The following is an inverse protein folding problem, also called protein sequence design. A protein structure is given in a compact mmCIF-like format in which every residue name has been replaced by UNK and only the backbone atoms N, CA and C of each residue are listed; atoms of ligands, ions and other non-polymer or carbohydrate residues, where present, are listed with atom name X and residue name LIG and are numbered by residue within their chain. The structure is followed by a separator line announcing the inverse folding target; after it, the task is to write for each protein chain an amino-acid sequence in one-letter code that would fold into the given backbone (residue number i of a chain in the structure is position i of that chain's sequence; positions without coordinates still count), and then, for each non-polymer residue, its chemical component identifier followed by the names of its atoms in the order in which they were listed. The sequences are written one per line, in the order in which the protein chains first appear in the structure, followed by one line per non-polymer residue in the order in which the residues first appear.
data_IF_066182225794
#
_entry.id   IF_066182225794
#
_cell.length_a   1.000
_cell.length_b   1.000
_cell.length_c   1.000
_cell.angle_alpha   90.00
_cell.angle_beta   90.00
_cell.angle_gamma   90.00
#
_symmetry.space_group_name_H-M   'P 1'
#
loop_
_entity.id
_entity.type
_entity.pdbx_description
1 polymer ?
#
# COMPACT_ATOMS: atom_id res chain seq x y z
N UNK A 1 -40.39 -14.39 -30.54
CA UNK A 1 -39.61 -14.85 -28.86
C UNK A 1 -38.36 -14.45 -28.95
N UNK A 2 -37.50 -13.33 -28.06
CA UNK A 2 -36.07 -13.20 -28.50
C UNK A 2 -35.21 -14.14 -28.04
N UNK A 3 -33.97 -14.03 -28.91
CA UNK A 3 -32.84 -15.43 -28.78
C UNK A 3 -32.50 -14.74 -27.31
N UNK A 4 -32.05 -15.06 -25.94
CA UNK A 4 -31.57 -15.33 -25.02
C UNK A 4 -29.62 -15.43 -25.58
N UNK A 5 -29.12 -14.80 -25.06
CA UNK A 5 -27.49 -13.91 -25.24
C UNK A 5 -26.23 -15.22 -24.78
N UNK A 6 -25.74 -15.97 -25.62
CA UNK A 6 -25.09 -17.01 -24.77
C UNK A 6 -23.97 -16.33 -24.01
N UNK A 7 -24.18 -17.00 -22.42
CA UNK A 7 -22.89 -16.62 -21.56
C UNK A 7 -21.67 -17.08 -22.00
N UNK A 8 -20.38 -16.70 -22.27
CA UNK A 8 -19.28 -16.70 -22.22
C UNK A 8 -19.22 -17.39 -21.11
N UNK A 9 -18.30 -18.90 -21.30
CA UNK A 9 -17.57 -19.54 -20.01
C UNK A 9 -16.28 -18.46 -19.59
N UNK A 10 -16.03 -18.53 -18.28
CA UNK A 10 -15.31 -17.51 -17.76
C UNK A 10 -13.32 -17.82 -18.57
N UNK A 11 -12.72 -16.98 -18.83
CA UNK A 11 -11.42 -17.40 -19.15
C UNK A 11 -10.22 -18.08 -18.20
N UNK A 12 -10.11 -18.89 -18.58
CA UNK A 12 -9.15 -20.20 -18.24
C UNK A 12 -7.64 -19.26 -17.73
N UNK A 13 -6.95 -19.59 -16.54
CA UNK A 13 -5.90 -18.37 -16.14
C UNK A 13 -4.74 -17.94 -16.88
N UNK A 14 -4.97 -16.49 -17.15
CA UNK A 14 -3.93 -15.78 -18.29
C UNK A 14 -2.62 -16.05 -18.05
N UNK A 15 -2.09 -16.57 -18.66
CA UNK A 15 -0.31 -17.01 -18.63
C UNK A 15 0.31 -15.51 -18.29
N UNK A 16 1.01 -15.28 -16.99
CA UNK A 16 1.36 -14.02 -16.89
C UNK A 16 2.95 -13.93 -18.03
N UNK A 17 3.04 -12.45 -18.57
CA UNK A 17 3.62 -11.77 -19.32
C UNK A 17 4.80 -11.25 -18.61
N UNK A 18 5.85 -12.68 -18.13
CA UNK A 18 6.59 -12.16 -16.88
C UNK A 18 8.22 -12.66 -17.96
N UNK A 19 8.44 -10.85 -17.25
CA UNK A 19 10.56 -10.59 -17.71
C UNK A 19 10.43 -12.21 -16.65
N UNK A 20 12.03 -12.59 -17.31
CA UNK A 20 12.66 -14.04 -17.10
C UNK A 20 12.69 -13.76 -15.36
N UNK A 21 12.24 -14.46 -14.16
CA UNK A 21 13.05 -14.64 -13.00
C UNK A 21 14.56 -14.31 -12.94
N UNK A 22 14.86 -12.83 -12.10
CA UNK A 22 16.02 -13.10 -12.38
C UNK A 22 17.13 -13.54 -11.58
N UNK A 23 16.51 -14.51 -10.51
CA UNK A 23 17.20 -14.94 -9.36
C UNK A 23 16.60 -16.13 -9.47
N UNK A 24 16.74 -17.07 -10.46
CA UNK A 24 16.32 -18.72 -10.51
C UNK A 24 16.91 -19.60 -9.22
N UNK A 25 17.79 -19.01 -8.47
CA UNK A 25 18.79 -20.05 -7.55
C UNK A 25 18.06 -19.31 -6.05
N UNK A 26 17.27 -18.23 -6.01
CA UNK A 26 16.88 -17.20 -4.64
C UNK A 26 15.71 -18.26 -4.65
N UNK A 27 15.52 -19.17 -3.39
CA UNK A 27 13.91 -19.61 -3.23
C UNK A 27 13.15 -18.67 -2.44
N UNK A 28 13.69 -17.91 -1.60
CA UNK A 28 13.37 -17.15 -0.28
C UNK A 28 12.45 -15.61 -1.53
N UNK A 29 11.71 -15.55 -1.02
CA UNK A 29 10.72 -15.41 0.24
C UNK A 29 9.72 -16.76 -0.07
N UNK A 30 9.70 -17.98 1.16
CA UNK A 30 8.24 -18.85 0.85
C UNK A 30 7.29 -18.32 1.40
N UNK A 31 6.35 -18.70 0.40
CA UNK A 31 4.76 -18.33 0.63
C UNK A 31 4.50 -18.66 2.50
N UNK A 32 5.04 -19.10 3.39
CA UNK A 32 4.99 -19.81 5.06
C UNK A 32 5.77 -18.34 5.87
N UNK A 33 7.01 -18.18 4.92
CA UNK A 33 7.65 -16.93 5.60
C UNK A 33 6.70 -15.44 4.89
N UNK A 34 6.22 -15.44 4.12
CA UNK A 34 5.29 -14.28 3.85
C UNK A 34 4.51 -13.79 5.02
N UNK A 35 3.74 -15.02 4.95
CA UNK A 35 2.47 -15.15 5.68
C UNK A 35 2.95 -14.74 7.49
N UNK A 36 4.25 -15.39 7.82
CA UNK A 36 4.71 -15.40 9.15
C UNK A 36 4.99 -13.54 9.21
N UNK A 37 5.83 -13.09 8.46
CA UNK A 37 6.29 -11.62 8.41
C UNK A 37 4.81 -10.54 8.35
N UNK A 38 3.99 -11.12 7.87
CA UNK A 38 2.50 -10.21 7.81
C UNK A 38 2.01 -9.82 8.80
N UNK A 39 2.24 -11.45 9.63
CA UNK A 39 1.15 -11.49 10.88
C UNK A 39 2.04 -11.32 11.83
N UNK A 40 3.09 -11.20 11.97
CA UNK A 40 3.87 -10.07 13.15
C UNK A 40 4.34 -8.87 12.97
N UNK A 41 4.27 -8.42 11.46
CA UNK A 41 3.85 -7.28 11.43
C UNK A 41 2.69 -6.24 12.00
N UNK A 42 1.58 -6.63 11.56
CA UNK A 42 0.49 -6.42 12.30
C UNK A 42 0.03 -6.38 13.42
N UNK A 43 1.16 -7.60 14.38
CA UNK A 43 0.71 -7.54 15.76
C UNK A 43 1.86 -6.36 16.13
N UNK A 44 3.04 -6.16 15.61
CA UNK A 44 3.86 -4.57 16.15
C UNK A 44 2.90 -3.55 15.80
N UNK A 45 2.58 -3.43 14.77
CA UNK A 45 2.02 -2.06 14.27
C UNK A 45 0.60 -1.95 14.14
N UNK A 46 -0.16 -2.96 14.20
CA UNK A 46 -1.37 -2.84 13.54
C UNK A 46 -1.77 -2.55 12.17
N UNK A 47 -2.97 -2.77 11.60
CA UNK A 47 -3.06 -2.50 10.30
C UNK A 47 -3.15 -0.88 9.92
N UNK A 48 -2.24 -0.09 9.26
CA UNK A 48 -2.21 1.03 9.09
C UNK A 48 -3.68 2.07 8.41
N UNK A 49 -3.75 2.65 9.11
CA UNK A 49 -5.11 3.38 8.92
C UNK A 49 -5.17 3.99 7.78
N UNK A 50 -4.09 4.67 7.01
CA UNK A 50 -3.39 4.99 5.78
C UNK A 50 -4.03 4.16 4.90
N UNK A 51 -3.91 2.83 4.86
CA UNK A 51 -4.36 2.11 4.03
C UNK A 51 -5.59 1.30 4.47
N UNK A 52 -6.13 1.91 4.96
CA UNK A 52 -7.46 1.17 5.31
C UNK A 52 -8.70 1.11 4.73
N UNK A 53 -9.20 2.74 3.83
CA UNK A 53 -9.77 2.19 2.91
C UNK A 53 -9.57 1.29 1.80
N UNK A 54 -8.78 1.37 1.19
CA UNK A 54 -8.11 0.93 -0.18
C UNK A 54 -8.31 -1.09 0.46
N UNK A 55 -8.18 -1.03 1.68
CA UNK A 55 -7.98 -2.52 2.38
C UNK A 55 -9.46 -3.09 1.87
N UNK A 56 -10.93 -2.23 2.70
CA UNK A 56 -11.87 -2.25 2.60
C UNK A 56 -12.62 -2.35 1.05
N UNK A 57 -11.82 -1.21 0.18
CA UNK A 57 -12.49 -1.84 -1.14
C UNK A 57 -12.31 -3.18 -1.70
N UNK A 58 -10.88 -3.67 -1.39
CA UNK A 58 -10.17 -5.11 -1.26
C UNK A 58 -11.13 -6.27 -1.00
N UNK A 59 -11.77 -5.58 -0.09
CA UNK A 59 -12.75 -6.99 0.73
C UNK A 59 -14.31 -6.75 0.69
N UNK A 60 -14.38 -6.22 -0.48
CA UNK A 60 -15.58 -6.65 -0.72
C UNK A 60 -16.67 -5.06 -0.14
N UNK A 61 -16.19 -4.22 0.51
CA UNK A 61 -16.48 -3.00 0.74
C UNK A 61 -18.00 -2.87 1.57
N UNK A 62 -18.57 -4.27 2.17
CA UNK A 62 -19.32 -4.38 3.35
C UNK A 62 -19.17 -4.26 4.79
N UNK A 63 -18.93 -3.32 5.47
CA UNK A 63 -19.30 -2.91 6.75
C UNK A 63 -20.88 -2.71 6.37
N UNK A 64 -21.87 -3.61 7.46
CA UNK A 64 -23.26 -2.75 7.46
C UNK A 64 -23.54 -1.69 8.61
N UNK A 65 -22.47 -0.86 8.89
CA UNK A 65 -22.55 -0.05 9.93
C UNK A 65 -22.45 1.59 9.05
N UNK A 66 -21.90 1.50 7.66
CA UNK A 66 -22.17 3.00 6.85
C UNK A 66 -23.42 3.17 6.43
N UNK A 67 -24.48 2.67 6.82
CA UNK A 67 -26.17 3.09 6.81
C UNK A 67 -26.19 4.53 7.66
N UNK A 68 -25.35 4.99 8.66
CA UNK A 68 -25.86 5.73 9.78
C UNK A 68 -25.70 6.86 9.82
N UNK A 69 -25.05 7.35 8.70
CA UNK A 69 -24.38 8.83 8.15
C UNK A 69 -25.68 9.43 7.22
N UNK A 70 -26.11 10.66 7.91
CA UNK A 70 -27.30 11.57 7.04
C UNK A 70 -25.95 12.41 5.41
N UNK A 71 -24.74 12.39 5.54
CA UNK A 71 -23.73 12.73 4.45
C UNK A 71 -23.56 11.24 3.78
N UNK A 72 -23.14 11.64 2.49
CA UNK A 72 -23.07 11.01 1.13
C UNK A 72 -21.83 10.90 1.25
N UNK A 73 -20.94 9.61 1.22
CA UNK A 73 -19.41 9.32 1.55
C UNK A 73 -18.69 10.07 1.00
N UNK A 74 -17.77 10.67 0.82
CA UNK A 74 -17.22 11.46 -0.25
C UNK A 74 -16.67 10.31 -1.31
N UNK A 75 -16.11 11.11 -2.64
CA UNK A 75 -16.76 10.00 -3.57
C UNK A 75 -15.16 9.25 -3.65
N UNK A 76 -15.49 8.04 -4.31
CA UNK A 76 -14.11 6.97 -3.93
C UNK A 76 -13.28 7.75 -5.07
N UNK A 77 -12.31 7.87 -4.64
CA UNK A 77 -10.93 8.31 -5.65
C UNK A 77 -10.26 7.36 -6.39
N UNK A 78 -10.53 8.20 -7.88
CA UNK A 78 -10.77 7.89 -9.06
C UNK A 78 -8.87 7.41 -9.29
N UNK A 79 -8.72 6.38 -10.79
CA UNK A 79 -7.66 6.36 -11.20
C UNK A 79 -6.79 7.20 -11.26
N UNK A 80 -7.07 8.37 -12.01
CA UNK A 80 -6.77 9.67 -12.13
C UNK A 80 -5.96 10.50 -10.88
N UNK A 81 -6.84 10.23 -9.61
CA UNK A 81 -6.49 10.98 -7.94
C UNK A 81 -5.33 9.88 -7.72
N UNK A 82 -4.95 8.52 -7.64
CA UNK A 82 -3.64 7.64 -7.72
C UNK A 82 -2.08 8.23 -8.54
N UNK A 83 -2.78 8.27 -9.53
CA UNK A 83 -1.51 9.00 -10.77
C UNK A 83 -1.34 10.46 -10.03
N UNK A 84 -1.77 11.14 -10.11
CA UNK A 84 -1.77 12.31 -9.22
C UNK A 84 -0.89 12.75 -7.77
N UNK A 85 -1.81 11.70 -7.30
CA UNK A 85 -0.80 11.67 -5.62
C UNK A 85 0.38 11.09 -5.91
N UNK A 86 0.52 10.06 -6.36
CA UNK A 86 1.83 9.26 -6.76
C UNK A 86 2.71 9.94 -7.26
N UNK A 87 2.64 11.58 -8.75
CA UNK A 87 3.38 12.39 -8.79
C UNK A 87 3.58 13.19 -8.13
N UNK A 88 2.75 13.81 -6.86
CA UNK A 88 3.20 14.65 -6.05
C UNK A 88 3.61 14.36 -4.80
N UNK A 89 4.01 12.72 -4.53
CA UNK A 89 4.64 11.98 -3.51
C UNK A 89 6.18 11.71 -3.88
N UNK A 90 6.42 12.42 -4.89
CA UNK A 90 7.81 12.51 -5.71
C UNK A 90 8.93 13.85 -5.19
N UNK A 91 9.95 13.21 -4.23
CA UNK A 91 10.15 14.07 -3.70
C UNK A 91 10.07 14.53 -2.35
N UNK A 92 9.30 14.02 -1.68
CA UNK A 92 8.55 14.83 -0.64
C UNK A 92 8.04 13.86 0.61
N UNK A 93 7.55 14.37 1.57
CA UNK A 93 6.74 13.38 2.61
C UNK A 93 5.24 13.27 2.46
N UNK A 94 4.90 11.97 2.88
CA UNK A 94 3.40 11.58 2.44
C UNK A 94 2.45 12.63 3.25
N UNK A 95 2.86 13.12 4.63
CA UNK A 95 2.32 14.21 5.09
C UNK A 95 2.33 15.64 4.22
N UNK A 96 3.19 15.90 3.36
CA UNK A 96 3.10 17.08 2.76
C UNK A 96 2.08 16.73 1.04
N UNK A 97 2.76 15.40 0.73
CA UNK A 97 1.82 15.29 -0.67
C UNK A 97 0.44 15.19 -0.46
N UNK A 98 0.10 14.52 0.44
CA UNK A 98 -1.56 14.53 1.34
C UNK A 98 -2.10 16.08 1.22
N UNK A 99 -1.30 16.85 1.82
CA UNK A 99 -1.94 18.17 2.06
C UNK A 99 -1.57 19.01 0.55
N UNK A 100 -0.72 18.94 -0.51
CA UNK A 100 -0.57 19.35 -1.40
C UNK A 100 -1.92 18.24 -2.63
N UNK A 101 -2.14 17.55 -2.56
CA UNK A 101 -3.20 17.06 -2.89
C UNK A 101 -4.62 17.77 -2.80
N UNK A 102 -4.55 17.57 -1.23
CA UNK A 102 -6.13 18.17 -0.96
C UNK A 102 -6.26 19.62 -1.25
N UNK A 103 -5.17 19.86 -1.48
CA UNK A 103 -5.23 21.88 -1.82
C UNK A 103 -5.15 22.11 -3.24
N UNK A 104 -4.97 20.75 -4.20
CA UNK A 104 -5.10 21.07 -5.39
C UNK A 104 -6.82 20.88 -5.76
N UNK A 105 -7.36 19.37 -5.40
CA UNK A 105 -9.08 19.05 -5.25
C UNK A 105 -9.41 20.23 -4.39
N UNK A 106 -9.23 21.28 -3.73
CA UNK A 106 -9.73 22.20 -3.63
C UNK A 106 -10.33 23.40 -4.19
N UNK A 107 -9.43 23.62 -5.08
CA UNK A 107 -8.70 24.90 -5.99
C UNK A 107 -9.58 24.43 -6.99
N UNK A 108 -9.61 22.75 -7.91
CA UNK A 108 -9.69 22.26 -8.84
C UNK A 108 -10.51 21.03 -8.41
N UNK A 109 -11.94 21.12 -8.43
CA UNK A 109 -13.12 20.24 -8.15
C UNK A 109 -12.89 19.53 -9.41
N UNK A 110 -12.51 19.27 -10.43
CA UNK A 110 -12.46 18.58 -11.86
C UNK A 110 -11.23 18.57 -12.56
N UNK A 111 -10.67 17.52 -13.06
CA UNK A 111 -9.20 17.52 -13.78
C UNK A 111 -9.74 18.39 -14.95
N UNK A 112 -10.69 18.07 -15.43
CA UNK A 112 -10.74 19.68 -16.95
C UNK A 112 -10.38 20.56 -16.52
N UNK A 113 -10.60 21.50 -15.31
CA UNK A 113 -10.21 22.46 -14.75
C UNK A 113 -8.63 22.75 -14.54
N UNK A 114 -7.64 21.65 -14.41
CA UNK A 114 -6.37 21.86 -13.70
C UNK A 114 -5.92 21.43 -15.41
N UNK A 115 -6.79 20.99 -16.51
CA UNK A 115 -6.25 21.15 -17.88
C UNK A 115 -6.53 22.04 -18.67
N UNK A 116 -7.54 22.88 -18.61
CA UNK A 116 -7.65 24.17 -19.13
C UNK A 116 -6.95 25.25 -18.40
N UNK A 117 -6.91 25.51 -16.99
CA UNK A 117 -5.62 25.98 -16.40
C UNK A 117 -4.38 26.96 -17.00
N UNK A 118 -4.41 27.87 -17.77
CA UNK A 118 -3.03 28.07 -18.16
C UNK A 118 -2.38 29.26 -17.41
N UNK A 119 -2.64 29.06 -16.27
CA UNK A 119 -1.60 30.62 -15.36
C UNK A 119 -0.89 29.30 -14.37
N UNK A 120 -0.78 29.89 -12.96
CA UNK A 120 0.11 29.26 -12.05
C UNK A 120 -0.69 28.48 -10.91
N UNK A 121 -1.97 28.66 -11.33
CA UNK A 121 -3.17 28.48 -10.01
C UNK A 121 -3.17 26.84 -9.61
N UNK A 122 -2.16 26.16 -10.22
CA UNK A 122 -1.83 24.49 -10.34
C UNK A 122 -1.05 24.78 -9.38
N UNK A 123 0.10 25.50 -10.06
CA UNK A 123 1.30 25.32 -9.61
C UNK A 123 1.13 25.53 -7.96
N UNK A 124 0.89 26.84 -7.66
CA UNK A 124 0.30 27.50 -6.62
C UNK A 124 -0.45 26.54 -5.83
N UNK A 125 -1.60 26.16 -5.86
CA UNK A 125 -2.29 25.22 -5.16
C UNK A 125 -0.88 23.82 -4.66
N UNK A 126 -0.38 23.41 -5.28
CA UNK A 126 0.79 22.11 -4.99
C UNK A 126 1.70 22.08 -4.40
N UNK A 127 2.50 24.07 -4.10
CA UNK A 127 3.39 24.90 -3.95
C UNK A 127 4.30 24.25 -2.73
N UNK A 128 3.49 23.95 -1.50
CA UNK A 128 3.74 23.08 -0.38
C UNK A 128 4.28 21.75 -0.87
N UNK A 129 4.67 20.99 -1.81
CA UNK A 129 4.78 20.11 -1.99
C UNK A 129 6.37 19.95 -2.61
N UNK A 130 6.29 20.89 -3.24
CA UNK A 130 8.17 21.41 -3.37
C UNK A 130 8.15 20.75 -5.21
N UNK A 131 9.14 21.20 -5.62
CA UNK A 131 9.38 21.54 -7.15
C UNK A 131 7.90 21.61 -8.17
N UNK A 132 7.18 22.82 -7.67
CA UNK A 132 5.92 22.50 -7.86
C UNK A 132 5.57 23.28 -9.45
N UNK A 133 6.57 23.83 -10.11
CA UNK A 133 6.74 24.19 -11.38
C UNK A 133 6.28 22.79 -12.30
N UNK A 134 8.08 21.45 -11.81
CA UNK A 134 8.30 20.48 -12.76
C UNK A 134 6.91 19.42 -12.50
N UNK A 135 6.13 19.20 -11.38
CA UNK A 135 4.87 18.47 -10.63
C UNK A 135 4.27 19.37 -11.69
N UNK A 136 4.05 20.36 -11.85
CA UNK A 136 2.38 21.34 -12.62
C UNK A 136 2.49 20.89 -13.98
N UNK A 137 3.42 21.08 -14.14
CA UNK A 137 4.04 20.61 -15.72
C UNK A 137 3.90 18.89 -16.26
N UNK A 138 4.32 18.35 -15.39
CA UNK A 138 3.70 16.73 -15.58
C UNK A 138 2.71 16.29 -15.52
N UNK A 139 1.95 16.96 -14.28
CA UNK A 139 0.28 16.69 -14.11
C UNK A 139 -0.56 16.88 -15.32
N UNK A 140 -0.08 18.46 -15.63
CA UNK A 140 -0.95 18.87 -17.32
C UNK A 140 -0.42 18.32 -18.44
N UNK A 141 0.78 17.87 -18.17
CA UNK A 141 0.89 16.84 -19.92
C UNK A 141 0.76 15.49 -19.58
N UNK A 142 0.66 14.67 -18.25
CA UNK A 142 -0.52 13.73 -18.08
C UNK A 142 -1.80 13.64 -18.62
N UNK A 143 -2.42 14.35 -18.33
CA UNK A 143 -3.26 14.89 -18.19
C UNK A 143 -4.37 15.38 -19.68
N UNK A 144 -3.16 16.01 -20.16
CA UNK A 144 -3.83 16.29 -21.98
C UNK A 144 -3.56 15.58 -22.36
N UNK A 145 -2.46 14.71 -22.30
CA UNK A 145 -2.24 12.81 -23.24
C UNK A 145 -3.23 11.87 -22.28
N UNK A 146 -4.06 12.07 -21.82
CA UNK A 146 -5.30 11.46 -21.20
C UNK A 146 -6.42 11.69 -22.23
N UNK A 147 -7.03 13.17 -22.23
CA UNK A 147 -7.73 13.82 -23.24
C UNK A 147 -7.54 13.75 -24.60
N UNK A 148 -6.35 13.76 -24.95
CA UNK A 148 -6.35 13.55 -26.65
C UNK A 148 -5.95 11.79 -27.21
N UNK A 149 -5.78 11.12 -26.53
CA UNK A 149 -5.72 10.17 -26.29
C UNK A 149 -6.97 9.03 -26.53
N UNK A 150 -8.16 9.80 -25.62
CA UNK A 150 -9.52 8.91 -25.15
C UNK A 150 -10.81 10.04 -25.66
N UNK A 151 -10.03 11.04 -25.73
CA UNK A 151 -11.45 12.33 -25.64
C UNK A 151 -12.35 12.70 -24.56
N UNK A 152 -11.73 11.97 -23.14
CA UNK A 152 -12.27 12.40 -21.82
C UNK A 152 -11.13 12.32 -20.48
N UNK A 153 -11.01 13.42 -20.04
CA UNK A 153 -9.76 12.83 -18.90
C UNK A 153 -10.78 11.89 -18.07
N UNK A 154 -10.34 10.39 -18.35
CA UNK A 154 -11.25 9.44 -17.46
C UNK A 154 -10.55 8.38 -17.61
N UNK A 155 -9.79 7.63 -16.61
CA UNK A 155 -8.92 6.11 -16.94
C UNK A 155 -9.04 4.99 -16.23
N UNK A 156 -10.69 5.22 -15.75
CA UNK A 156 -11.84 3.90 -14.68
C UNK A 156 -11.78 2.42 -15.79
N UNK A 157 -11.50 2.64 -17.40
CA UNK A 157 -11.75 1.62 -18.50
C UNK A 157 -10.00 0.50 -17.37
N UNK A 158 -9.38 1.21 -17.35
CA UNK A 158 -8.35 0.23 -16.71
C UNK A 158 -8.41 -0.94 -15.71
N UNK A 159 -10.02 -0.20 -14.93
CA UNK A 159 -10.18 -1.58 -14.51
C UNK A 159 -10.59 -2.72 -14.54
N UNK A 160 -10.81 -2.82 -16.22
CA UNK A 160 -10.97 -4.28 -16.93
C UNK A 160 -10.07 -4.44 -17.45
N UNK A 161 -9.01 -3.96 -17.78
CA UNK A 161 -7.95 -4.44 -18.42
C UNK A 161 -7.09 -5.27 -17.70
N UNK A 162 -6.15 -6.13 -18.38
CA UNK A 162 -5.28 -7.24 -17.83
C UNK A 162 -4.05 -6.00 -17.43
N UNK A 163 -3.61 -6.66 -16.03
CA UNK A 163 -2.11 -6.09 -15.44
C UNK A 163 -1.35 -5.65 -16.34
N UNK A 164 -0.75 -6.71 -17.57
CA UNK A 164 0.15 -5.98 -18.57
C UNK A 164 -0.16 -4.90 -19.12
N UNK A 165 -1.36 -5.22 -19.22
CA UNK A 165 -2.66 -3.83 -20.22
C UNK A 165 -2.14 -2.54 -19.80
N UNK A 166 -2.50 -2.43 -18.12
CA UNK A 166 -2.30 -1.59 -17.51
C UNK A 166 -0.94 -1.06 -17.37
N UNK A 167 0.18 -2.00 -17.35
CA UNK A 167 1.52 -1.43 -17.64
C UNK A 167 2.25 -0.76 -18.70
N UNK A 168 1.41 -1.56 -20.38
CA UNK A 168 1.70 -0.29 -21.20
C UNK A 168 0.93 0.40 -21.37
N UNK A 169 -0.24 0.55 -20.89
CA UNK A 169 -0.64 2.07 -21.04
C UNK A 169 -0.49 3.15 -20.15
N UNK A 170 -0.37 3.03 -19.15
CA UNK A 170 0.40 3.59 -17.96
C UNK A 170 1.71 4.17 -18.20
N UNK A 171 2.61 3.14 -18.83
CA UNK A 171 4.12 3.32 -18.68
C UNK A 171 4.52 4.65 -20.42
N UNK A 172 3.25 4.40 -21.18
CA UNK A 172 3.10 5.61 -22.57
C UNK A 172 3.31 7.13 -21.81
N UNK A 173 3.14 7.38 -20.75
CA UNK A 173 2.76 8.94 -20.15
C UNK A 173 4.16 9.42 -19.21
N UNK A 174 4.56 10.67 -19.84
CA UNK A 174 5.58 11.11 -19.61
C UNK A 174 6.08 11.14 -17.99
N UNK A 175 6.86 10.55 -17.09
CA UNK A 175 7.34 10.61 -15.40
C UNK A 175 6.39 9.68 -14.74
N UNK A 176 5.87 8.99 -15.75
CA UNK A 176 5.23 7.74 -14.71
C UNK A 176 6.02 6.72 -14.89
N UNK A 177 6.97 6.03 -14.27
CA UNK A 177 7.49 4.79 -14.14
C UNK A 177 6.87 3.78 -13.71
N UNK A 178 7.57 2.73 -13.52
CA UNK A 178 7.20 0.84 -12.99
C UNK A 178 6.54 0.51 -11.70
N UNK A 179 7.02 1.82 -11.13
CA UNK A 179 7.19 1.80 -9.53
C UNK A 179 5.59 2.21 -9.04
N UNK A 180 4.98 3.61 -9.96
CA UNK A 180 3.88 4.82 -10.16
C UNK A 180 3.30 3.54 -10.29
N UNK A 181 2.69 3.05 -11.72
CA UNK A 181 2.28 2.02 -12.10
C UNK A 181 2.16 0.94 -11.02
N UNK A 182 3.08 0.31 -10.78
CA UNK A 182 2.43 -0.71 -9.40
C UNK A 182 2.14 -0.31 -8.26
N UNK A 183 2.22 0.96 -7.95
CA UNK A 183 1.17 1.58 -6.84
C UNK A 183 -0.60 2.09 -7.40
N UNK A 184 -0.03 2.11 -8.27
CA UNK A 184 -2.19 2.15 -9.10
C UNK A 184 -2.78 1.01 -9.51
N UNK A 185 -2.01 0.11 -9.89
CA UNK A 185 -2.33 -1.28 -10.37
C UNK A 185 -3.05 -2.03 -8.49
N UNK A 186 -1.81 -1.50 -7.38
CA UNK A 186 -2.32 -2.44 -6.36
C UNK A 186 -3.30 -1.33 -5.59
N UNK A 187 -3.10 -0.26 -5.62
CA UNK A 187 -4.35 0.81 -4.86
C UNK A 187 -5.39 0.79 -5.20
N UNK A 188 -5.50 1.95 -6.68
CA UNK A 188 -6.58 1.99 -7.31
C UNK A 188 -7.40 0.92 -8.18
N UNK A 189 -6.94 0.39 -8.65
CA UNK A 189 -7.19 -0.82 -9.88
C UNK A 189 -7.36 -1.90 -8.83
N UNK A 190 -7.13 -2.10 -7.96
CA UNK A 190 -7.02 -3.56 -6.75
C UNK A 190 -6.56 -4.68 -7.35
N UNK A 191 -5.65 -4.23 -8.29
CA UNK A 191 -5.68 -5.72 -8.75
C UNK A 191 -3.97 -6.35 -7.98
N UNK A 192 -3.60 -7.59 -7.59
CA UNK A 192 -2.02 -7.84 -7.10
C UNK A 192 -1.20 -8.27 -7.96
N UNK A 193 -0.58 -6.40 -7.54
CA UNK A 193 0.99 -5.79 -7.76
C UNK A 193 1.96 -5.56 -6.13
N UNK A 194 3.22 -5.76 -6.37
CA UNK A 194 3.75 -5.53 -5.48
C UNK A 194 4.70 -4.48 -5.32
N UNK A 195 4.33 -2.87 -4.71
CA UNK A 195 5.59 -2.08 -5.86
C UNK A 195 6.80 -2.14 -4.54
N UNK A 196 7.68 -1.92 -5.25
CA UNK A 196 9.22 -2.02 -4.63
C UNK A 196 9.48 -0.83 -4.27
N UNK A 197 9.28 0.14 -3.58
CA UNK A 197 9.86 1.27 -2.80
C UNK A 197 11.25 1.04 -1.76
N UNK A 198 11.63 2.34 -1.90
CA UNK A 198 13.11 2.25 -1.02
C UNK A 198 12.78 1.72 0.87
N UNK A 199 11.64 1.25 1.48
CA UNK A 199 11.16 0.33 2.28
C UNK A 199 11.35 -0.78 2.00
N UNK A 200 10.72 -1.28 1.70
CA UNK A 200 10.34 -2.37 1.03
C UNK A 200 11.39 -3.19 -0.09
N UNK A 201 12.08 -2.21 -0.81
CA UNK A 201 13.97 -2.83 -1.05
C UNK A 201 14.66 -3.20 -0.12
N UNK A 202 14.65 -2.51 0.65
CA UNK A 202 15.68 -2.15 2.57
C UNK A 202 15.12 -3.36 2.99
N UNK A 203 14.28 -3.59 3.22
CA UNK A 203 13.24 -3.89 4.55
C UNK A 203 13.30 -5.95 4.19
N UNK A 204 13.22 -5.95 2.74
CA UNK A 204 13.21 -7.34 1.99
C UNK A 204 14.71 -7.78 1.33
N UNK A 205 15.65 -6.65 1.65
CA UNK A 205 17.05 -6.93 1.25
C UNK A 205 17.46 -7.90 2.71
N UNK A 206 16.87 -7.05 3.89
CA UNK A 206 17.69 -7.47 5.13
C UNK A 206 17.13 -8.39 5.39
N UNK A 207 16.08 -8.92 5.31
CA UNK A 207 15.09 -10.18 5.25
C UNK A 207 15.90 -11.47 4.72
N UNK A 208 16.85 -11.51 3.65
CA UNK A 208 17.17 -11.90 2.37
C UNK A 208 16.10 -13.10 1.40
N UNK A 209 15.45 -11.52 1.42
CA UNK A 209 14.09 -12.27 0.24
C UNK A 209 14.57 -11.88 -1.14
N UNK A 210 15.57 -10.70 -0.69
CA UNK A 210 16.51 -10.31 -2.45
C UNK A 210 17.92 -11.01 -2.18
N UNK A 211 18.56 -10.76 -3.13
CA UNK A 211 20.21 -10.68 -3.26
C UNK A 211 20.39 -9.77 -3.04
N UNK A 212 21.51 -9.32 -2.04
CA UNK A 212 22.25 -8.10 -1.32
C UNK A 212 22.14 -6.76 -2.33
N UNK A 213 22.74 -7.69 -3.54
CA UNK A 213 23.13 -7.11 -4.66
C UNK A 213 22.00 -6.51 -5.92
N UNK A 214 20.77 -6.50 -5.18
CA UNK A 214 19.68 -6.56 -6.10
C UNK A 214 19.27 -5.39 -6.21
N UNK A 215 18.97 -4.92 -7.54
CA UNK A 215 18.52 -3.71 -7.95
C UNK A 215 17.04 -3.98 -7.57
N UNK A 216 16.54 -2.59 -7.91
CA UNK A 216 14.97 -2.15 -7.42
C UNK A 216 13.73 -2.88 -8.15
N UNK A 217 14.46 -2.76 -9.51
CA UNK A 217 13.48 -3.04 -10.73
C UNK A 217 13.80 -4.97 -10.79
N UNK A 218 14.84 -5.60 -10.55
CA UNK A 218 15.33 -6.81 -10.54
C UNK A 218 14.49 -7.58 -8.84
N UNK A 219 14.36 -6.60 -8.00
CA UNK A 219 13.91 -7.12 -6.67
C UNK A 219 12.03 -6.94 -6.55
N UNK A 220 11.45 -6.24 -7.72
CA UNK A 220 10.32 -6.34 -7.90
C UNK A 220 9.73 -7.14 -8.99
N UNK A 221 10.54 -7.80 -9.82
CA UNK A 221 10.32 -8.99 -10.72
C UNK A 221 10.03 -9.93 -9.77
N UNK A 222 11.23 -10.44 -8.97
CA UNK A 222 11.01 -11.01 -8.07
C UNK A 222 9.83 -11.55 -6.82
N UNK A 223 10.04 -10.37 -6.23
CA UNK A 223 8.83 -10.23 -4.73
C UNK A 223 7.58 -10.50 -5.29
N UNK A 224 7.66 -9.91 -6.92
CA UNK A 224 5.79 -10.27 -7.47
C UNK A 224 5.37 -11.33 -7.78
N UNK A 225 6.79 -12.00 -8.32
CA UNK A 225 6.63 -13.95 -8.44
C UNK A 225 6.26 -14.62 -7.49
N UNK A 226 7.38 -14.43 -6.39
CA UNK A 226 6.70 -15.18 -4.97
C UNK A 226 6.40 -15.09 -4.07
N UNK A 227 5.65 -13.82 -3.88
CA UNK A 227 4.61 -13.36 -2.80
C UNK A 227 3.79 -13.89 -3.35
N UNK A 228 2.46 -14.48 -2.65
CA UNK A 228 1.25 -14.91 -3.36
C UNK A 228 0.34 -14.00 -3.20
N UNK A 229 -0.40 -14.19 -4.06
CA UNK A 229 -1.61 -12.72 -4.77
C UNK A 229 -2.14 -12.02 -3.37
N UNK A 230 -2.91 -13.00 -2.28
CA UNK A 230 -3.52 -12.54 -1.30
C UNK A 230 -3.05 -12.21 -0.36
N UNK A 231 -1.58 -12.02 -0.06
CA UNK A 231 -0.60 -11.44 0.82
C UNK A 231 -0.28 -9.97 0.55
N UNK A 232 0.10 -9.60 -1.16
CA UNK A 232 0.72 -8.97 -1.63
C UNK A 232 0.30 -7.27 -1.07
N UNK A 233 -0.97 -6.99 -0.66
CA UNK A 233 -1.16 -5.75 -0.75
C UNK A 233 -1.51 -5.60 1.04
N UNK A 234 -1.68 -6.84 2.02
CA UNK A 234 -1.43 -6.13 3.32
C UNK A 234 0.51 -6.65 3.59
N UNK A 235 0.99 -7.15 3.04
CA UNK A 235 2.31 -6.93 3.82
C UNK A 235 2.99 -6.01 2.73
N UNK A 236 2.54 -5.65 1.94
CA UNK A 236 3.19 -4.09 1.27
C UNK A 236 3.10 -3.24 2.09
N UNK A 237 1.73 -2.91 2.86
CA UNK A 237 1.27 -1.44 3.60
C UNK A 237 1.87 -1.69 5.02
N UNK A 238 2.27 -2.88 5.55
CA UNK A 238 3.21 -3.40 6.79
C UNK A 238 4.55 -3.09 6.75
N UNK A 239 5.21 -3.70 5.67
CA UNK A 239 6.45 -3.18 5.43
C UNK A 239 7.16 -1.82 5.23
N UNK A 240 6.32 -1.66 4.64
CA UNK A 240 6.44 0.35 4.40
C UNK A 240 6.17 0.98 5.60
N UNK A 241 4.81 0.66 6.40
CA UNK A 241 4.78 1.24 7.69
C UNK A 241 5.94 0.97 8.52
N UNK A 242 6.12 -0.34 8.62
CA UNK A 242 7.37 -0.54 9.30
C UNK A 242 8.56 -0.03 8.97
N UNK A 243 8.96 0.59 7.98
CA UNK A 243 10.36 0.73 6.98
C UNK A 243 10.05 2.38 7.60
N UNK A 244 9.42 3.15 8.21
CA UNK A 244 8.86 4.35 8.35
C UNK A 244 9.13 4.40 9.97
N UNK A 245 8.59 3.52 10.64
CA UNK A 245 8.47 3.56 12.27
C UNK A 245 9.35 3.48 12.79
N UNK A 246 10.14 2.15 12.17
CA UNK A 246 10.66 1.30 13.03
C UNK A 246 12.18 2.37 13.23
N UNK A 247 12.74 3.00 14.12
CA UNK A 247 14.07 4.04 14.29
C UNK A 247 15.17 3.06 13.60
N UNK A 248 15.55 1.70 13.67
CA UNK A 248 16.93 0.52 13.72
C UNK A 248 17.02 0.26 12.30
N UNK A 249 15.59 -0.22 11.38
CA UNK A 249 15.17 -0.45 10.18
C UNK A 249 15.13 0.56 9.47
N UNK A 250 14.87 1.62 9.67
CA UNK A 250 14.65 3.24 8.90
C UNK A 250 16.17 3.90 8.96
N UNK A 251 17.23 3.72 9.29
CA UNK A 251 18.38 4.27 9.69
C UNK A 251 19.27 3.27 8.99
N UNK A 252 19.26 2.16 9.37
CA UNK A 252 20.44 0.89 9.06
C UNK A 252 20.32 0.70 6.80
N UNK A 253 21.41 1.32 6.31
CA UNK A 253 21.55 0.58 5.02
C UNK A 253 22.05 -0.61 4.78
N UNK A 254 21.43 -1.70 4.12
CA UNK A 254 22.34 -2.56 2.89
C UNK A 254 23.24 -3.03 4.80
N UNK A 255 23.22 -3.17 6.17
CA UNK A 255 23.69 -4.47 6.13
C UNK A 255 22.81 -5.80 6.64
N UNK A 256 23.21 -7.05 6.64
CA UNK A 256 22.33 -7.97 7.69
C UNK A 256 21.87 -7.66 9.11
N UNK A 257 20.78 -7.42 9.17
CA UNK A 257 19.97 -6.76 10.44
C UNK A 257 20.66 -8.31 11.90
N UNK A 258 21.93 -8.22 11.77
CA UNK A 258 22.32 -8.36 13.15
C UNK A 258 21.55 -6.67 14.18
N UNK A 259 20.92 -7.56 14.97
CA UNK A 259 20.58 -6.60 16.06
C UNK A 259 18.93 -5.35 15.66
N UNK A 260 18.67 -5.39 14.63
CA UNK A 260 17.15 -4.59 14.99
C UNK A 260 16.14 -5.81 15.62
N UNK A 261 15.32 -5.13 16.96
CA UNK A 261 14.63 -5.54 17.09
C UNK A 261 13.34 -6.40 16.53
N UNK A 262 13.20 -6.31 15.07
CA UNK A 262 11.83 -6.44 15.29
C UNK A 262 11.75 -7.69 14.22
N UNK A 263 13.40 -8.23 13.74
CA UNK A 263 13.40 -9.16 12.93
C UNK A 263 14.31 -10.17 13.48
N UNK A 264 14.27 -10.49 14.77
CA UNK A 264 15.25 -11.68 15.39
C UNK A 264 15.76 -13.01 14.49
N UNK A 265 16.74 -13.40 14.33
CA UNK A 265 17.27 -14.81 14.13
C UNK A 265 15.52 -15.97 14.27
N UNK A 266 14.39 -15.60 14.95
CA UNK A 266 13.10 -15.84 15.16
C UNK A 266 12.70 -16.40 14.08
N UNK A 267 12.39 -15.05 13.13
CA UNK A 267 11.28 -14.47 11.86
C UNK A 267 11.92 -15.57 10.39
N UNK A 268 13.31 -15.44 10.62
CA UNK A 268 14.02 -16.29 9.71
C UNK A 268 14.36 -17.81 10.05
N UNK A 269 14.19 -18.59 10.98
CA UNK A 269 14.03 -19.70 11.50
C UNK A 269 12.38 -20.32 11.60
N UNK A 270 11.72 -19.38 11.63
CA UNK A 270 10.04 -19.98 12.04
C UNK A 270 9.51 -21.33 11.81
N UNK A 271 10.20 -22.14 10.55
CA UNK A 271 9.83 -23.44 10.44
C UNK A 271 9.97 -24.15 11.75
N UNK A 272 11.11 -23.76 12.63
CA UNK A 272 11.46 -24.40 13.38
C UNK A 272 10.98 -24.32 15.30
N UNK A 273 10.73 -22.78 15.13
CA UNK A 273 10.57 -22.00 16.38
C UNK A 273 9.10 -21.89 17.05
N UNK A 274 8.08 -22.52 16.19
CA UNK A 274 6.74 -22.57 16.07
C UNK A 274 6.38 -24.63 16.78
N UNK A 275 7.90 -25.18 16.93
CA UNK A 275 7.47 -26.57 17.31
C UNK A 275 8.41 -26.43 18.49
N UNK A 276 8.86 -25.30 19.53
CA UNK A 276 9.78 -25.72 20.56
C UNK A 276 8.84 -24.49 21.32
N UNK A 277 7.74 -24.12 21.32
CA UNK A 277 6.96 -23.36 21.82
C UNK A 277 5.54 -24.56 21.87
N UNK A 278 5.26 -25.01 23.14
CA UNK A 278 4.49 -26.23 22.68
C UNK A 278 3.23 -25.42 22.78
N UNK A 279 2.91 -24.66 21.58
CA UNK A 279 1.37 -24.21 21.41
C UNK A 279 0.44 -25.85 20.87
N UNK A 280 -0.18 -26.44 21.80
CA UNK A 280 -0.95 -27.90 21.45
C UNK A 280 -1.67 -27.49 20.31
N UNK A 281 -1.58 -28.36 19.30
CA UNK A 281 -2.76 -28.52 18.09
C UNK A 281 -3.87 -27.96 18.49
N UNK A 282 -4.56 -28.42 19.51
CA UNK A 282 -6.05 -27.89 20.10
C UNK A 282 -6.77 -26.35 20.03
N UNK A 283 -5.46 -25.43 19.93
CA UNK A 283 -5.90 -23.79 20.52
C UNK A 283 -5.83 -23.25 19.31
N UNK A 284 -4.83 -23.64 18.37
CA UNK A 284 -4.42 -23.26 16.53
C UNK A 284 -5.99 -23.53 16.55
N UNK A 285 -6.74 -24.26 16.46
CA UNK A 285 -8.31 -24.53 15.83
C UNK A 285 -9.60 -23.81 16.51
N UNK A 286 -8.79 -23.23 17.81
CA UNK A 286 -10.16 -22.81 19.06
C UNK A 286 -10.36 -20.30 18.48
N UNK A 287 -8.83 -20.57 17.79
CA UNK A 287 -8.89 -18.86 17.16
C UNK A 287 -9.73 -19.25 15.58
N UNK A 288 -9.55 -20.35 15.17
CA UNK A 288 -10.30 -20.10 13.68
C UNK A 288 -11.79 -20.79 13.67
N UNK A 289 -12.44 -20.11 14.44
CA UNK A 289 -14.20 -20.45 14.87
C UNK A 289 -14.35 -19.43 15.84
N UNK A 290 -14.71 -18.27 15.51
CA UNK A 290 -15.70 -17.35 15.84
C UNK A 290 -16.25 -16.58 14.62
N UNK A 291 -17.29 -17.15 14.10
CA UNK A 291 -18.31 -16.56 13.13
C UNK A 291 -19.38 -15.72 13.89
N UNK A 292 -19.86 -14.83 13.84
CA UNK A 292 -21.00 -14.01 14.01
C UNK A 292 -21.50 -14.28 15.27
N UNK A 293 -21.63 -13.34 16.06
CA UNK A 293 -22.54 -13.00 16.82
C UNK A 293 -22.42 -11.20 17.23
N UNK A 294 -23.18 -10.43 17.18
CA UNK A 294 -22.97 -9.21 17.84
C UNK A 294 -23.29 -9.00 19.31
N UNK A 295 -22.23 -8.31 20.14
CA UNK A 295 -23.20 -7.49 21.00
C UNK A 295 -21.68 -6.80 21.39
N UNK A 296 -21.50 -4.98 21.42
CA UNK A 296 -20.88 -4.33 21.33
C UNK A 296 -20.46 -4.29 23.18
N UNK A 297 -18.96 -3.69 23.28
CA UNK A 297 -18.60 -2.51 24.61
C UNK A 297 -17.44 -2.44 24.29
N UNK A 298 -17.15 -1.30 23.99
CA UNK A 298 -16.19 -0.56 24.83
C UNK A 298 -15.77 -0.61 26.28
N UNK A 299 -14.66 -0.87 26.88
CA UNK A 299 -14.60 0.49 27.73
C UNK A 299 -13.41 1.10 27.71
N UNK A 300 -13.25 2.45 27.38
CA UNK A 300 -12.89 3.89 28.43
C UNK A 300 -12.00 3.47 29.69
N UNK A 301 -10.76 4.70 29.59
CA UNK A 301 -10.47 4.30 30.49
C UNK A 301 -9.88 6.00 30.82
N UNK A 302 -10.93 6.59 31.42
CA UNK A 302 -10.47 7.61 32.59
C UNK A 302 -9.71 6.84 33.43
N UNK A 303 -8.25 6.95 34.33
CA UNK A 303 -8.14 8.32 35.28
C UNK A 303 -6.98 7.48 36.08
N UNK A 304 -5.74 8.35 36.18
CA UNK A 304 -5.44 8.93 37.33
C UNK A 304 -4.60 10.21 37.45
N UNK A 305 -4.60 10.76 38.06
CA UNK A 305 -3.19 11.85 38.07
C UNK A 305 -2.45 11.35 39.12
N UNK A 306 -1.21 11.61 39.15
CA UNK A 306 -0.36 11.29 40.24
C UNK A 306 0.58 12.70 40.95
N UNK A 307 -0.20 13.57 41.77
CA UNK A 307 0.02 14.59 42.69
C UNK A 307 1.76 13.78 43.52
N UNK A 308 2.84 14.88 43.50
CA UNK A 308 3.85 14.56 43.93
C UNK A 308 3.59 15.55 45.30
N UNK A 309 2.90 15.61 46.64
CA UNK A 309 3.10 15.84 47.57
C UNK A 309 4.29 16.38 48.45
N UNK A 310 5.12 17.72 48.34
CA UNK A 310 5.96 17.55 49.34
C UNK A 310 5.32 17.89 50.68
N UNK A 311 5.84 17.47 52.42
CA UNK A 311 6.01 18.20 52.86
C UNK A 311 6.72 16.80 54.30
N UNK A 312 7.60 17.68 54.65
CA UNK A 312 8.08 17.74 56.29
C UNK A 312 8.82 16.32 56.96
N UNK A 313 10.19 16.87 56.95
CA UNK A 313 11.19 17.74 58.56
C UNK A 313 10.81 16.52 59.27
N UNK A 314 12.17 16.24 59.86
CA UNK A 314 12.64 16.17 60.89
C UNK A 314 12.01 15.25 61.95
N UNK A 315 12.41 14.08 62.59
CA UNK A 315 13.51 14.13 64.26
C UNK A 315 14.13 12.59 64.16
N UNK A 316 15.00 13.03 64.43
CA UNK A 316 16.32 12.46 65.47
C UNK A 316 17.51 12.31 65.36
#
# INVERSE_FOLDING_TARGET
MPRKPKRKAPASPATRGTSPEPYPTHASPSPAQCLAVRDALLGFHGFPEEFAPFRRLRLGGLSPEDCSSDSPPPPAPTVLDGLVTTLLSQNTTEAISRRAFASLKAAFPSWDQVVDEEGTRLEDAIRCGGLAATKAARIRAMLRGVRERRGKICLEYLLELSVDEVKRELSQFKGIGPKTVACVLMFYLQKDDFPVDTHVHRITKAMGWVPVTASREKAYIHLNDKIPDDLKFDLNCLIVTHGKLCQTCAKKMGGIINGCCCFDKRLQNLPTALAAKGFCKAEVLRLGSFQLYGIGLYPYMQTHSFQLGNSNEKQK
#
